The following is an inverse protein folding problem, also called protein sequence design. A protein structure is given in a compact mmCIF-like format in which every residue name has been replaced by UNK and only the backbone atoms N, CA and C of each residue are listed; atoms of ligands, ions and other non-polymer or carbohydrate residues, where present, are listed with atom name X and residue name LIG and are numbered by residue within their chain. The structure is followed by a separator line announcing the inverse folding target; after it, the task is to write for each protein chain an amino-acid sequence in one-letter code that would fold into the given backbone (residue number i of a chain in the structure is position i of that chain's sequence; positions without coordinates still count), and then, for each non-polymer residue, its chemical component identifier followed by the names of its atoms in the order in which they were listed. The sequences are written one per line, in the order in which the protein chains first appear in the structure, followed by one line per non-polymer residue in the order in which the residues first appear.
data_IF_887393711012
#
_entry.id   IF_887393711012
#
_cell.length_a   1.000
_cell.length_b   1.000
_cell.length_c   1.000
_cell.angle_alpha   90.00
_cell.angle_beta   90.00
_cell.angle_gamma   90.00
#
_symmetry.space_group_name_H-M   'P 1'
#
loop_
_entity.id
_entity.type
_entity.pdbx_description
1 polymer ?
#
# COMPACT_ATOMS: atom_id res chain seq x y z
N UNK A 1 3.78 18.56 -4.25
CA UNK A 1 3.31 16.94 -4.32
C UNK A 1 1.81 16.57 -5.15
N UNK A 2 2.19 15.61 -5.91
CA UNK A 2 0.76 15.34 -6.58
C UNK A 2 0.95 14.28 -6.39
N UNK A 3 -0.48 13.22 -6.50
CA UNK A 3 -0.24 11.72 -6.68
C UNK A 3 -1.65 11.44 -7.64
N UNK A 4 -0.70 9.97 -8.27
CA UNK A 4 -0.83 10.01 -9.57
C UNK A 4 -1.25 8.11 -9.85
N UNK A 5 -1.97 7.69 -10.09
CA UNK A 5 -2.73 6.36 -10.57
C UNK A 5 -1.75 6.37 -11.59
N UNK A 6 -1.17 5.08 -11.53
CA UNK A 6 -0.22 4.41 -12.74
C UNK A 6 -0.67 3.15 -13.34
N UNK A 7 -0.33 3.48 -14.91
CA UNK A 7 -0.54 2.33 -15.55
C UNK A 7 0.24 1.24 -15.20
N UNK A 8 0.34 0.01 -15.37
CA UNK A 8 1.47 -0.96 -15.57
C UNK A 8 2.74 -0.79 -16.39
N UNK A 9 2.08 -0.52 -17.27
CA UNK A 9 3.71 0.07 -18.13
C UNK A 9 4.25 1.23 -17.42
N UNK A 10 3.79 2.06 -16.95
CA UNK A 10 4.33 3.49 -16.54
C UNK A 10 4.92 2.52 -15.05
N UNK A 11 4.30 1.50 -13.77
CA UNK A 11 4.85 1.07 -13.14
C UNK A 11 6.14 0.39 -13.78
N UNK A 12 6.38 -0.24 -14.55
CA UNK A 12 7.27 -1.11 -15.27
C UNK A 12 8.38 -0.25 -15.59
N UNK A 13 8.43 1.04 -16.40
CA UNK A 13 9.63 2.03 -16.90
C UNK A 13 10.09 2.77 -15.83
N UNK A 14 9.42 2.58 -14.21
CA UNK A 14 10.17 3.26 -13.73
C UNK A 14 10.51 2.60 -11.99
N UNK A 15 11.06 1.36 -12.58
CA UNK A 15 11.97 0.10 -11.33
C UNK A 15 12.97 0.89 -11.11
N UNK A 16 13.93 1.76 -11.30
CA UNK A 16 14.87 2.41 -10.92
C UNK A 16 14.29 3.07 -9.43
N UNK A 17 13.46 3.89 -9.66
CA UNK A 17 12.46 4.85 -8.51
C UNK A 17 11.75 4.06 -7.57
N UNK A 18 11.23 3.00 -7.85
CA UNK A 18 10.13 1.74 -7.73
C UNK A 18 11.35 1.30 -6.39
N UNK A 19 11.89 0.19 -6.81
CA UNK A 19 13.25 -0.45 -6.47
C UNK A 19 14.23 0.35 -5.28
N UNK A 20 14.34 1.91 -5.00
CA UNK A 20 15.05 2.66 -4.85
C UNK A 20 13.70 2.60 -2.75
N UNK A 21 12.45 2.97 -3.06
CA UNK A 21 11.47 3.12 -2.34
C UNK A 21 11.39 2.33 -1.55
N UNK A 22 11.64 0.67 -2.15
CA UNK A 22 11.12 -0.47 -1.74
C UNK A 22 12.41 -0.26 -0.80
N UNK A 23 13.41 -0.55 -1.17
CA UNK A 23 14.97 -1.07 -0.54
C UNK A 23 15.30 0.11 0.57
N UNK A 24 14.63 1.43 0.55
CA UNK A 24 14.20 2.30 1.99
C UNK A 24 13.71 2.01 2.53
N UNK A 25 12.64 1.62 2.20
CA UNK A 25 11.61 1.06 3.42
C UNK A 25 12.13 -0.06 4.26
N UNK A 26 12.56 -1.20 3.45
CA UNK A 26 13.15 -2.60 3.93
C UNK A 26 14.15 -2.07 4.85
N UNK A 27 15.19 -1.22 4.36
CA UNK A 27 16.43 -0.93 5.24
C UNK A 27 15.67 -0.19 6.26
N UNK A 28 14.98 0.63 6.36
CA UNK A 28 14.45 1.56 7.55
C UNK A 28 12.85 0.45 8.70
N UNK A 29 12.89 -0.86 8.28
CA UNK A 29 12.81 -1.30 9.17
C UNK A 29 10.77 -1.81 8.98
N UNK A 30 10.53 -1.86 7.54
CA UNK A 30 9.12 -1.83 7.70
C UNK A 30 9.26 -2.84 6.83
N UNK A 31 8.04 -3.74 7.46
CA UNK A 31 7.48 -4.96 7.12
C UNK A 31 6.95 -5.18 6.15
N UNK A 32 7.22 -4.96 4.56
CA UNK A 32 6.72 -4.90 3.10
C UNK A 32 6.82 -6.36 2.66
N UNK A 33 6.80 -7.24 3.42
CA UNK A 33 7.09 -8.44 2.60
C UNK A 33 8.39 -9.06 2.16
N UNK A 34 9.57 -8.57 2.94
CA UNK A 34 10.94 -8.38 2.36
C UNK A 34 11.36 -8.63 3.41
N UNK A 35 12.61 -9.42 3.40
CA UNK A 35 13.80 -10.11 4.27
C UNK A 35 15.14 -9.24 4.20
N UNK A 36 15.68 -8.73 4.76
CA UNK A 36 17.23 -8.56 4.66
C UNK A 36 18.38 -9.84 4.72
N UNK A 37 19.48 -9.84 3.72
CA UNK A 37 19.47 -9.04 2.66
C UNK A 37 18.70 -9.60 1.73
N UNK A 38 18.35 -8.49 1.01
CA UNK A 38 17.65 -8.78 -0.28
C UNK A 38 18.73 -9.07 -1.51
N UNK A 39 17.75 -10.32 -1.97
CA UNK A 39 18.55 -11.55 -2.69
C UNK A 39 18.41 -10.32 -4.46
N UNK A 40 19.37 -10.92 -4.96
CA UNK A 40 19.49 -9.85 -6.42
C UNK A 40 18.56 -10.05 -7.68
N UNK A 41 17.69 -9.22 -7.95
CA UNK A 41 16.71 -9.41 -8.98
C UNK A 41 15.35 -9.56 -8.30
N UNK A 42 15.47 -9.82 -6.94
CA UNK A 42 13.91 -9.99 -5.90
C UNK A 42 13.21 -8.93 -6.12
N UNK A 43 13.68 -7.51 -5.58
CA UNK A 43 12.98 -6.16 -5.44
C UNK A 43 12.11 -6.02 -7.24
N UNK A 44 12.94 -5.99 -8.60
CA UNK A 44 12.78 -5.86 -9.62
C UNK A 44 11.61 -6.65 -9.90
N UNK A 45 11.89 -7.98 -9.51
CA UNK A 45 10.84 -8.88 -10.41
C UNK A 45 9.37 -8.79 -9.32
N UNK A 46 9.34 -9.01 -8.04
CA UNK A 46 8.14 -8.08 -7.23
C UNK A 46 7.50 -6.96 -8.29
N UNK A 47 8.07 -5.99 -8.63
CA UNK A 47 7.68 -4.79 -9.85
C UNK A 47 7.13 -5.00 -10.54
N UNK A 48 7.63 -6.04 -11.53
CA UNK A 48 7.25 -6.48 -13.07
C UNK A 48 5.93 -7.31 -12.60
N UNK A 49 6.25 -7.99 -11.80
CA UNK A 49 4.37 -8.68 -11.33
C UNK A 49 3.64 -8.22 -10.81
N UNK A 50 3.78 -6.46 -9.93
CA UNK A 50 3.14 -5.72 -9.87
C UNK A 50 2.34 -5.03 -11.21
N UNK A 51 3.46 -4.22 -12.28
CA UNK A 51 3.00 -3.90 -13.26
C UNK A 51 1.71 -4.81 -13.96
N UNK A 52 1.95 -6.27 -14.31
CA UNK A 52 1.44 -7.58 -14.72
C UNK A 52 0.35 -7.27 -14.22
N UNK A 53 0.17 -7.21 -12.69
CA UNK A 53 -1.63 -7.19 -12.30
C UNK A 53 -2.21 -5.82 -12.61
N UNK A 54 -1.83 -4.58 -12.42
CA UNK A 54 -1.66 -3.28 -12.91
C UNK A 54 -2.51 -3.24 -13.84
N UNK A 55 -1.81 -3.70 -15.10
CA UNK A 55 -2.38 -3.75 -16.89
C UNK A 55 -3.44 -4.93 -16.67
N UNK A 56 -3.40 -5.99 -15.82
CA UNK A 56 -4.69 -6.60 -15.66
C UNK A 56 -6.04 -6.02 -15.00
N UNK A 57 -5.75 -5.42 -14.38
CA UNK A 57 -6.69 -4.55 -14.03
C UNK A 57 -7.13 -5.33 -12.77
N UNK A 58 -6.16 -6.40 -11.94
CA UNK A 58 -6.27 -6.87 -10.77
C UNK A 58 -6.10 -6.09 -9.62
N UNK A 59 -5.30 -4.99 -9.64
CA UNK A 59 -4.60 -3.57 -8.79
C UNK A 59 -4.74 -2.48 -9.06
N UNK A 60 -4.49 -1.50 -8.55
CA UNK A 60 -4.14 -0.14 -8.42
C UNK A 60 -2.94 0.29 -7.83
N UNK A 61 -2.28 1.34 -8.59
CA UNK A 61 -0.75 1.60 -8.16
C UNK A 61 -1.05 2.98 -7.94
N UNK A 62 -1.04 3.70 -6.77
CA UNK A 62 -0.80 5.23 -6.58
C UNK A 62 0.76 5.60 -6.51
N UNK A 63 1.16 6.56 -6.96
CA UNK A 63 2.59 7.29 -6.89
C UNK A 63 2.51 8.09 -6.45
N UNK A 64 3.17 9.24 -5.22
CA UNK A 64 3.17 10.37 -4.81
C UNK A 64 4.78 10.72 -5.27
N UNK A 65 4.13 12.16 -5.94
CA UNK A 65 5.51 12.82 -6.71
C UNK A 65 5.66 14.23 -6.00
N UNK A 66 7.24 14.33 -5.90
CA UNK A 66 7.29 16.02 -4.91
C UNK A 66 7.53 16.90 -5.95
N UNK A 67 8.01 17.79 -5.78
CA UNK A 67 7.42 19.19 -6.66
C UNK A 67 8.36 18.99 -7.98
N UNK A 68 10.02 18.53 -7.62
CA UNK A 68 10.72 17.84 -8.51
C UNK A 68 10.23 16.94 -9.60
N UNK A 69 9.11 16.27 -9.75
CA UNK A 69 8.55 14.84 -9.94
C UNK A 69 8.93 13.52 -9.77
N UNK A 70 10.13 13.60 -8.89
CA UNK A 70 11.01 12.63 -8.19
C UNK A 70 9.85 11.52 -7.27
N UNK A 71 9.82 10.43 -7.74
CA UNK A 71 8.88 9.37 -6.80
C UNK A 71 9.40 9.57 -5.54
N UNK A 72 8.49 9.72 -5.09
CA UNK A 72 8.51 9.75 -2.64
C UNK A 72 8.29 8.96 -2.62
N UNK A 73 6.78 8.15 -2.86
CA UNK A 73 5.83 7.11 -2.30
C UNK A 73 5.27 6.92 -3.06
N UNK A 74 4.27 5.12 -2.33
CA UNK A 74 3.58 4.59 -3.22
C UNK A 74 2.38 4.09 -2.21
N UNK A 75 0.97 3.35 -2.84
CA UNK A 75 0.27 2.36 -2.27
C UNK A 75 -0.58 1.80 -3.66
N UNK A 76 -0.85 0.57 -2.67
CA UNK A 76 -1.53 -0.39 -3.61
C UNK A 76 -2.64 -0.75 -2.85
N UNK A 77 -3.35 -0.96 -4.41
CA UNK A 77 -5.13 -1.61 -3.95
C UNK A 77 -5.34 -3.01 -4.92
N UNK A 78 -5.36 -4.08 -3.99
CA UNK A 78 -5.59 -4.96 -4.93
C UNK A 78 -7.26 -5.19 -4.56
N UNK A 79 -7.66 -5.49 -6.24
CA UNK A 79 -9.46 -5.43 -6.07
C UNK A 79 -9.36 -7.09 -5.69
N UNK A 80 -10.88 -7.44 -5.16
CA UNK A 80 -11.13 -8.66 -5.04
C UNK A 80 -11.88 -9.57 -6.51
N UNK A 81 -11.51 -10.07 -7.12
CA UNK A 81 -11.82 -10.65 -7.46
C UNK A 81 -13.75 -11.58 -7.89
N UNK A 82 -13.52 -12.12 -7.15
CA UNK A 82 -14.52 -13.11 -6.77
C UNK A 82 -16.03 -12.67 -6.29
N UNK A 83 -16.55 -12.78 -6.90
CA UNK A 83 -18.30 -12.39 -7.01
C UNK A 83 -19.21 -12.06 -5.45
N UNK A 84 -18.59 -12.71 -4.29
CA UNK A 84 -19.15 -12.55 -3.32
C UNK A 84 -18.03 -11.99 -2.35
N UNK A 85 -17.27 -11.28 -3.13
CA UNK A 85 -15.90 -10.19 -2.63
C UNK A 85 -15.58 -9.22 -3.28
N UNK A 86 -16.56 -8.75 -3.92
CA UNK A 86 -16.32 -7.68 -4.76
C UNK A 86 -16.33 -6.29 -4.35
N UNK A 87 -17.26 -6.40 -3.11
CA UNK A 87 -17.36 -4.89 -2.46
C UNK A 87 -16.12 -4.62 -1.35
N UNK A 88 -14.79 -5.65 -1.57
CA UNK A 88 -14.10 -5.48 -0.75
C UNK A 88 -12.55 -5.26 -1.49
N UNK A 89 -11.41 -4.59 -1.14
CA UNK A 89 -10.25 -4.35 -1.53
C UNK A 89 -9.41 -4.38 -0.65
N UNK A 90 -7.66 -4.58 -0.88
CA UNK A 90 -7.01 -4.99 0.04
C UNK A 90 -5.97 -3.57 0.01
N UNK A 91 -5.85 -3.04 0.84
CA UNK A 91 -4.51 -1.68 0.74
C UNK A 91 -3.42 -2.38 0.72
N UNK A 92 -2.54 -2.29 0.00
CA UNK A 92 -0.81 -3.10 0.19
C UNK A 92 0.34 -2.04 0.31
N UNK A 93 1.19 -2.01 0.44
CA UNK A 93 2.72 -1.40 0.13
C UNK A 93 2.42 -0.26 0.11
N UNK A 94 2.01 0.56 0.93
CA UNK A 94 1.76 1.93 1.79
C UNK A 94 3.20 2.20 2.24
N UNK A 95 3.97 2.67 1.17
CA UNK A 95 5.49 3.19 1.45
C UNK A 95 5.31 4.74 1.46
N UNK A 96 6.56 5.27 1.92
CA UNK A 96 7.53 6.83 1.78
C UNK A 96 8.45 7.00 1.93
N UNK A 97 9.73 7.34 1.10
CA UNK A 97 10.98 7.72 1.42
C UNK A 97 10.73 8.22 3.10
N UNK A 98 12.32 7.33 3.65
CA UNK A 98 12.39 7.66 5.42
C UNK A 98 12.66 9.39 5.15
N UNK A 99 13.58 10.05 4.30
CA UNK A 99 13.52 11.35 3.94
C UNK A 99 12.24 12.17 4.07
N UNK A 100 10.96 11.75 3.68
CA UNK A 100 10.22 12.11 3.29
C UNK A 100 8.89 12.23 4.36
N UNK A 101 9.03 11.15 5.43
CA UNK A 101 8.06 11.56 6.46
C UNK A 101 8.10 12.31 7.47
N UNK A 102 6.92 12.27 7.89
CA UNK A 102 6.22 13.43 8.75
C UNK A 102 5.56 14.49 7.79
N UNK A 103 5.27 14.15 5.79
CA UNK A 103 5.08 15.90 5.71
C UNK A 103 3.12 15.57 4.99
N UNK A 104 2.56 14.37 5.57
CA UNK A 104 1.28 14.03 5.56
C UNK A 104 1.29 13.08 3.86
N UNK A 105 1.98 12.34 3.19
CA UNK A 105 2.22 11.93 1.87
C UNK A 105 1.59 10.66 2.35
N UNK A 106 1.92 9.51 3.35
CA UNK A 106 0.89 8.13 3.54
C UNK A 106 -0.27 8.68 3.70
N UNK A 107 -0.84 9.94 4.38
CA UNK A 107 -2.32 9.97 4.42
C UNK A 107 -2.55 10.70 3.31
N UNK A 108 -2.10 11.72 2.23
CA UNK A 108 -2.61 11.76 0.90
C UNK A 108 -2.70 10.49 0.13
N UNK A 109 -1.89 9.55 0.39
CA UNK A 109 -2.04 8.77 -0.80
C UNK A 109 -3.40 7.62 -0.13
N UNK A 110 -3.07 7.85 0.90
CA UNK A 110 -4.49 7.08 1.95
C UNK A 110 -6.03 7.45 1.20
N UNK A 111 -5.78 8.90 1.49
CA UNK A 111 -7.28 9.48 1.04
C UNK A 111 -7.34 9.15 -0.69
N UNK A 112 -6.34 9.36 -1.66
CA UNK A 112 -6.56 8.99 -3.28
C UNK A 112 -7.15 7.59 -3.38
N UNK A 113 -6.26 6.40 -2.73
CA UNK A 113 -6.87 5.24 -2.20
C UNK A 113 -8.24 4.84 -2.08
N UNK A 114 -8.79 5.45 -0.90
CA UNK A 114 -10.02 5.63 -0.42
C UNK A 114 -10.97 6.06 -1.65
N UNK A 115 -10.84 7.48 -2.16
CA UNK A 115 -11.41 8.31 -3.19
C UNK A 115 -12.03 6.91 -4.22
N UNK A 116 -10.61 6.65 -4.57
CA UNK A 116 -10.58 5.59 -5.90
C UNK A 116 -11.20 4.27 -5.90
N UNK A 117 -11.12 3.78 -4.41
CA UNK A 117 -12.13 2.47 -4.23
C UNK A 117 -13.75 2.83 -4.23
N UNK A 118 -14.23 3.83 -3.68
CA UNK A 118 -15.70 4.42 -3.48
C UNK A 118 -15.56 4.84 -5.05
N UNK A 119 -15.08 4.91 -5.96
CA UNK A 119 -15.09 5.54 -7.38
C UNK A 119 -15.81 3.76 -8.23
N UNK A 120 -14.97 2.81 -7.42
CA UNK A 120 -15.34 1.58 -8.34
C UNK A 120 -16.27 0.80 -7.29
N UNK A 121 -17.15 1.21 -6.25
CA UNK A 121 -17.80 0.67 -5.72
C UNK A 121 -17.33 -0.61 -4.65
N UNK A 122 -15.88 -0.35 -4.31
CA UNK A 122 -15.25 -0.85 -2.90
C UNK A 122 -16.03 -0.35 -1.79
N UNK A 123 -16.76 -1.05 -1.05
CA UNK A 123 -17.52 -0.11 0.40
C UNK A 123 -16.66 -0.58 1.44
N UNK A 124 -15.51 -1.92 1.56
CA UNK A 124 -14.85 -2.06 2.51
C UNK A 124 -13.08 -2.18 1.84
N UNK A 125 -12.68 -1.65 2.69
CA UNK A 125 -11.02 -1.91 2.60
C UNK A 125 -10.24 -2.31 4.00
N UNK A 126 -9.23 -3.21 3.52
CA UNK A 126 -8.60 -3.78 4.52
C UNK A 126 -7.17 -3.85 5.05
N UNK A 127 -6.23 -4.09 5.36
CA UNK A 127 -5.09 -3.76 5.30
C UNK A 127 -4.22 -5.08 6.64
N UNK A 128 -3.14 -5.60 6.20
CA UNK A 128 -2.22 -5.94 7.44
C UNK A 128 -1.48 -5.16 7.71
N UNK A 129 0.09 -4.88 8.67
CA UNK A 129 0.52 -4.06 8.62
C UNK A 129 1.03 -5.08 10.50
N UNK A 130 2.62 -4.92 10.42
CA UNK A 130 3.20 -4.91 11.57
C UNK A 130 3.14 -4.61 12.77
N UNK A 131 3.19 -5.33 14.10
CA UNK A 131 3.11 -4.54 15.27
C UNK A 131 4.31 -4.37 15.85
N UNK A 132 4.41 -2.88 16.52
CA UNK A 132 5.72 -2.37 17.44
C UNK A 132 6.24 -1.19 16.75
N UNK A 133 7.44 -0.70 16.84
CA UNK A 133 7.85 0.39 16.87
C UNK A 133 8.09 0.71 15.31
N UNK A 134 8.69 -0.25 14.23
CA UNK A 134 8.08 -0.02 13.32
C UNK A 134 6.86 -0.12 12.49
N UNK A 135 5.61 -0.24 13.35
CA UNK A 135 4.48 -0.57 12.52
C UNK A 135 3.49 0.79 12.79
N UNK A 136 2.82 0.78 11.92
CA UNK A 136 1.63 1.75 10.96
C UNK A 136 0.74 1.74 11.95
N UNK A 137 0.44 1.15 13.44
CA UNK A 137 -0.93 0.91 14.07
C UNK A 137 -1.66 2.63 13.69
N UNK A 138 -0.80 3.43 14.74
CA UNK A 138 -1.10 4.57 15.01
C UNK A 138 -1.82 5.32 13.68
N UNK A 139 -0.94 4.76 12.54
CA UNK A 139 -1.45 5.80 11.34
C UNK A 139 -2.42 5.30 11.36
N UNK A 140 -2.86 4.01 10.76
CA UNK A 140 -4.10 3.41 10.63
C UNK A 140 -5.00 4.09 11.29
N UNK A 141 -5.18 4.11 12.45
CA UNK A 141 -6.28 4.26 13.31
C UNK A 141 -6.52 5.62 13.16
N UNK A 142 -5.44 6.78 13.02
CA UNK A 142 -6.20 8.15 12.72
C UNK A 142 -6.46 8.28 11.68
N UNK A 143 -6.81 7.33 10.50
CA UNK A 143 -7.06 7.73 9.81
C UNK A 143 -8.38 7.37 9.11
N UNK A 144 -8.90 6.18 10.45
CA UNK A 144 -10.35 5.72 11.11
C UNK A 144 -10.34 4.38 10.86
N UNK A 145 -9.19 3.49 10.45
CA UNK A 145 -9.44 2.44 10.60
C UNK A 145 -9.58 1.52 11.76
N UNK A 146 -9.98 0.63 11.51
CA UNK A 146 -10.47 0.00 13.14
C UNK A 146 -10.11 -1.82 12.86
N UNK A 147 -9.17 -1.84 14.10
CA UNK A 147 -8.07 -3.29 14.49
C UNK A 147 -9.40 -4.31 14.66
N UNK A 148 -9.28 -5.32 13.41
CA UNK A 148 -9.95 -6.18 13.48
C UNK A 148 -9.13 -7.64 14.19
N UNK A 149 -8.04 -6.99 14.62
CA UNK A 149 -7.31 -8.46 15.48
C UNK A 149 -5.85 -8.14 14.99
N UNK A 150 -5.07 -10.14 14.79
CA UNK A 150 -3.89 -10.20 14.52
C UNK A 150 -3.46 -11.88 14.62
N UNK A 151 -2.43 -12.17 13.92
CA UNK A 151 -2.03 -13.27 14.26
C UNK A 151 -0.75 -13.53 14.80
N UNK A 152 0.15 -14.32 15.69
CA UNK A 152 1.24 -14.11 16.39
C UNK A 152 2.07 -14.92 14.78
N UNK A 153 3.34 -14.45 14.75
CA UNK A 153 4.33 -15.10 14.13
C UNK A 153 3.83 -15.08 12.27
N UNK A 154 3.17 -14.17 12.13
CA UNK A 154 2.91 -14.18 11.03
C UNK A 154 3.53 -13.71 9.88
N UNK A 155 5.05 -12.92 9.93
CA UNK A 155 5.48 -12.27 8.99
C UNK A 155 6.93 -12.29 9.50
N UNK A 156 8.44 -12.22 8.93
CA UNK A 156 9.40 -11.69 9.14
C UNK A 156 9.75 -10.35 8.91
N UNK A 157 9.96 -9.99 10.08
CA UNK A 157 10.59 -8.53 9.69
C UNK A 157 11.59 -8.48 9.20
N UNK A 158 12.38 -7.30 8.63
CA UNK A 158 13.50 -7.38 7.50
C UNK A 158 14.75 -8.08 8.26
N UNK A 159 14.84 -8.03 9.90
CA UNK A 159 15.95 -8.85 10.30
C UNK A 159 15.96 -10.33 10.71
N UNK A 160 14.92 -11.11 9.88
CA UNK A 160 14.15 -12.59 9.77
C UNK A 160 13.59 -12.72 11.50
N UNK A 161 13.59 -11.83 12.15
CA UNK A 161 12.66 -12.60 13.07
C UNK A 161 11.17 -12.81 12.84
N UNK A 162 10.41 -13.47 13.08
CA UNK A 162 8.70 -13.02 13.00
C UNK A 162 8.11 -12.56 14.30
N UNK A 163 7.45 -11.80 13.54
CA UNK A 163 6.53 -10.82 14.34
C UNK A 163 4.77 -11.33 14.17
N UNK A 164 3.99 -10.73 15.09
CA UNK A 164 2.80 -10.62 15.01
C UNK A 164 2.33 -9.52 13.71
N UNK A 165 1.08 -9.54 13.12
CA UNK A 165 0.18 -8.50 12.70
C UNK A 165 -0.69 -8.37 13.39
N UNK A 166 -1.07 -7.00 12.60
CA UNK A 166 -2.45 -6.04 12.95
C UNK A 166 -3.24 -6.43 11.63
N UNK A 167 -4.31 -6.90 11.65
CA UNK A 167 -5.20 -6.53 10.63
C UNK A 167 -5.98 -5.25 10.87
N UNK A 168 -6.40 -4.34 10.07
CA UNK A 168 -7.09 -3.10 10.10
C UNK A 168 -8.27 -3.36 8.96
N UNK A 169 -9.36 -2.76 9.11
CA UNK A 169 -10.29 -2.42 7.91
C UNK A 169 -11.16 -1.05 8.39
N UNK A 170 -11.68 -0.79 6.97
CA UNK A 170 -12.43 0.97 7.35
C UNK A 170 -13.89 0.52 6.44
N UNK A 171 -14.76 0.71 6.58
CA UNK A 171 -16.01 0.87 6.05
C UNK A 171 -15.93 2.16 4.83
N UNK A 172 -16.15 2.14 3.88
CA UNK A 172 -16.14 3.08 3.32
C UNK A 172 -17.46 3.84 2.98
N UNK A 173 -18.14 4.48 3.70
CA UNK A 173 -19.52 5.02 3.70
C UNK A 173 -20.02 5.15 2.17
N UNK A 174 -20.89 4.12 1.54
CA UNK A 174 -21.85 4.63 -0.12
C UNK A 174 -21.97 6.24 0.12
N UNK A 175 -21.47 6.96 -0.62
CA UNK A 175 -21.65 8.12 -1.38
C UNK A 175 -23.18 7.57 -1.47
N UNK A 176 -23.76 8.29 -0.61
CA UNK A 176 -25.70 7.63 -0.95
C UNK A 176 -25.68 8.63 -2.42
N UNK A 177 -26.61 8.05 -3.16
CA UNK A 177 -26.81 8.78 -4.52
C UNK A 177 -27.75 9.83 -3.78
N UNK A 178 -27.48 10.89 -4.17
CA UNK A 178 -28.44 12.20 -3.89
C UNK A 178 -30.29 11.76 -4.00
N UNK A 179 -30.82 11.77 -3.28
CA UNK A 179 -32.43 11.69 -3.39
C UNK A 179 -32.59 13.25 -4.08
N UNK A 180 -33.29 12.47 -5.49
CA UNK A 180 -34.22 13.16 -6.03
C UNK A 180 -35.38 13.51 -5.85
#
# INVERSE_FOLDING_TARGET
MKIDLLSGETVTSRLPELDRLLTDAVQNGASVGFVLPLADGEVEAYWRKVGAEVSAGDKLFFAAFDEGGRLVGSAQLALEPRANGRHRAEVQKVMVLAAHHGRGIGAALMTRVEAEARARGRALLFLDTSVGEGGATKFYERLGYTLAGGIPDFAADPDGRLAPNAIYYKRLNASTPGAQ
#
